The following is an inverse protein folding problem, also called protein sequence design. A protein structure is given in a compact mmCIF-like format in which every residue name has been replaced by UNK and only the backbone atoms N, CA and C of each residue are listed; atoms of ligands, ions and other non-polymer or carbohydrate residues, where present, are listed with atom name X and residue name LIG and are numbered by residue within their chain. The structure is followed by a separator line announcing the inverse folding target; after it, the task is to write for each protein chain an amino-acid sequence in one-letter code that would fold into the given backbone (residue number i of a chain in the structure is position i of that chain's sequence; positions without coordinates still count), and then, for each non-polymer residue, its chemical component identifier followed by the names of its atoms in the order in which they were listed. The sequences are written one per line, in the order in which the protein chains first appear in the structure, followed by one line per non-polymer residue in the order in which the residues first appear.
data_IF_116224058208
#
_entry.id   IF_116224058208
#
_cell.length_a   1.000
_cell.length_b   1.000
_cell.length_c   1.000
_cell.angle_alpha   90.00
_cell.angle_beta   90.00
_cell.angle_gamma   90.00
#
_symmetry.space_group_name_H-M   'P 1'
#
loop_
_entity.id
_entity.type
_entity.pdbx_description
1 polymer ?
#
# COMPACT_ATOMS: atom_id res chain seq x y z
N UNK A 1 12.60 -77.09 -33.13
CA UNK A 1 10.49 -77.16 -32.78
C UNK A 1 10.16 -75.61 -33.56
N UNK A 2 8.96 -75.78 -34.04
CA UNK A 2 8.32 -74.97 -35.38
C UNK A 2 8.40 -73.89 -35.43
N UNK A 3 8.31 -73.40 -36.35
CA UNK A 3 8.11 -72.52 -37.33
C UNK A 3 6.51 -71.78 -37.07
N UNK A 4 5.64 -71.13 -38.09
CA UNK A 4 6.05 -69.92 -38.74
C UNK A 4 4.76 -69.02 -38.37
N UNK A 5 5.29 -67.57 -39.64
CA UNK A 5 3.78 -66.62 -40.00
C UNK A 5 3.46 -65.39 -39.17
N UNK A 6 4.09 -64.08 -40.19
CA UNK A 6 2.74 -63.87 -41.12
C UNK A 6 1.41 -62.95 -40.75
N UNK A 7 1.42 -62.23 -41.47
CA UNK A 7 0.04 -61.21 -42.25
C UNK A 7 -0.69 -60.37 -41.31
N UNK A 8 -0.72 -59.09 -41.21
CA UNK A 8 -1.96 -58.87 -42.77
C UNK A 8 -2.90 -58.03 -42.01
N UNK A 9 -2.90 -56.79 -43.17
CA UNK A 9 -4.11 -56.65 -42.85
C UNK A 9 -4.48 -55.16 -41.78
N UNK A 10 -4.44 -53.93 -42.83
CA UNK A 10 -5.15 -52.88 -43.33
C UNK A 10 -6.59 -52.20 -43.04
N UNK A 11 -6.18 -51.39 -43.76
CA UNK A 11 -7.05 -50.22 -43.46
C UNK A 11 -8.58 -50.29 -43.48
N UNK A 12 -9.44 -49.31 -42.73
CA UNK A 12 -10.55 -49.27 -42.78
C UNK A 12 -10.90 -47.59 -42.18
N UNK A 13 -11.14 -46.46 -42.42
CA UNK A 13 -11.70 -45.73 -42.81
C UNK A 13 -13.44 -45.86 -42.14
N UNK A 14 -13.86 -45.38 -41.02
CA UNK A 14 -15.20 -45.09 -40.45
C UNK A 14 -15.36 -43.85 -40.18
N UNK A 15 -15.93 -43.08 -41.50
CA UNK A 15 -16.40 -41.21 -41.07
C UNK A 15 -17.88 -41.84 -40.77
N UNK A 16 -18.52 -41.66 -39.58
CA UNK A 16 -19.90 -41.16 -38.96
C UNK A 16 -20.26 -39.86 -38.09
N UNK A 17 -20.54 -38.70 -39.75
CA UNK A 17 -21.04 -37.70 -39.08
C UNK A 17 -22.27 -37.64 -39.18
N UNK A 18 -22.98 -37.11 -37.50
CA UNK A 18 -24.60 -37.13 -37.36
C UNK A 18 -24.67 -36.01 -37.26
N UNK A 19 -25.20 -35.19 -37.37
CA UNK A 19 -25.75 -33.55 -37.11
C UNK A 19 -27.46 -33.95 -36.72
N UNK A 20 -27.75 -33.79 -35.49
CA UNK A 20 -28.62 -33.53 -34.80
C UNK A 20 -28.97 -31.98 -33.94
N UNK A 21 -29.60 -31.26 -34.86
CA UNK A 21 -30.17 -29.66 -34.41
C UNK A 21 -30.78 -30.60 -32.66
N UNK A 22 -31.20 -29.62 -31.78
CA UNK A 22 -31.84 -29.12 -30.55
C UNK A 22 -32.15 -28.07 -30.13
N UNK A 23 -32.62 -27.46 -30.87
CA UNK A 23 -33.15 -25.69 -30.36
C UNK A 23 -33.90 -26.60 -29.24
N UNK A 24 -33.37 -26.30 -28.34
CA UNK A 24 -33.99 -26.32 -26.93
C UNK A 24 -34.21 -24.79 -26.10
N UNK A 25 -35.75 -24.36 -26.16
CA UNK A 25 -35.86 -23.39 -25.52
C UNK A 25 -35.77 -23.63 -23.86
N UNK A 26 -35.44 -23.58 -23.14
CA UNK A 26 -35.09 -23.90 -21.94
C UNK A 26 -35.54 -22.09 -20.62
N UNK A 27 -36.30 -22.53 -20.01
CA UNK A 27 -37.49 -21.82 -19.14
C UNK A 27 -36.40 -20.92 -18.24
N UNK A 28 -37.01 -19.88 -18.23
CA UNK A 28 -36.48 -18.87 -17.08
C UNK A 28 -36.66 -19.70 -15.81
N UNK A 29 -35.56 -20.32 -15.42
CA UNK A 29 -35.54 -20.71 -14.16
C UNK A 29 -35.29 -19.12 -13.22
N UNK A 30 -36.36 -18.72 -12.25
CA UNK A 30 -35.85 -17.73 -11.05
C UNK A 30 -35.62 -18.55 -10.01
N UNK A 31 -34.48 -18.24 -9.75
CA UNK A 31 -34.12 -18.99 -7.86
C UNK A 31 -33.03 -20.08 -7.76
N UNK A 32 -31.97 -19.56 -7.50
CA UNK A 32 -30.72 -20.06 -6.76
C UNK A 32 -29.41 -20.98 -7.24
N UNK A 33 -28.85 -20.29 -7.80
CA UNK A 33 -27.42 -20.69 -7.52
C UNK A 33 -26.60 -19.67 -7.40
N UNK A 34 -25.74 -19.61 -6.33
CA UNK A 34 -24.54 -18.92 -6.14
C UNK A 34 -24.44 -17.25 -6.84
N UNK A 35 -25.07 -16.32 -5.87
CA UNK A 35 -24.21 -14.94 -5.97
C UNK A 35 -23.05 -14.94 -4.95
N UNK A 36 -21.74 -15.77 -5.35
CA UNK A 36 -20.77 -15.58 -4.56
C UNK A 36 -19.85 -15.15 -6.31
N UNK A 37 -19.21 -14.35 -5.76
CA UNK A 37 -18.15 -13.52 -6.61
C UNK A 37 -18.02 -12.75 -7.94
N UNK A 38 -19.07 -12.25 -7.72
CA UNK A 38 -19.26 -10.77 -8.38
C UNK A 38 -18.14 -9.74 -7.43
N UNK A 39 -17.22 -9.83 -8.46
CA UNK A 39 -16.27 -8.52 -7.92
C UNK A 39 -16.73 -7.16 -8.47
N UNK A 40 -16.35 -6.54 -7.65
CA UNK A 40 -16.84 -4.62 -7.74
C UNK A 40 -15.85 -4.35 -8.35
N UNK A 41 -16.70 -3.62 -9.72
CA UNK A 41 -16.17 -2.64 -10.61
C UNK A 41 -14.93 -1.06 -9.94
N UNK A 42 -14.02 -1.11 -10.03
CA UNK A 42 -13.01 -0.10 -9.31
C UNK A 42 -12.60 1.19 -11.25
N UNK A 43 -13.29 0.38 -11.83
CA UNK A 43 -12.88 1.52 -13.32
C UNK A 43 -13.34 2.75 -13.53
N UNK A 44 -12.90 3.70 -13.69
CA UNK A 44 -13.20 5.62 -13.38
C UNK A 44 -13.47 6.09 -12.22
N UNK A 45 -13.14 4.96 -10.87
CA UNK A 45 -13.17 5.91 -9.56
C UNK A 45 -11.78 6.73 -9.57
N UNK A 46 -12.19 8.28 -9.00
CA UNK A 46 -11.73 9.25 -8.28
C UNK A 46 -10.49 8.49 -7.53
N UNK A 47 -9.74 9.78 -7.48
CA UNK A 47 -8.60 9.43 -6.15
C UNK A 47 -8.86 9.32 -5.11
N UNK A 48 -9.97 10.63 -4.88
CA UNK A 48 -10.82 10.34 -3.23
C UNK A 48 -11.66 9.15 -3.44
N UNK A 49 -12.37 8.48 -4.33
CA UNK A 49 -12.76 7.23 -3.97
C UNK A 49 -12.23 5.91 -3.69
N UNK A 50 -10.99 6.00 -4.76
CA UNK A 50 -9.73 4.89 -3.93
C UNK A 50 -9.59 5.09 -2.67
N UNK A 51 -9.35 6.19 -2.54
CA UNK A 51 -8.36 6.29 -0.93
C UNK A 51 -9.79 5.99 0.25
N UNK A 52 -11.12 6.81 -0.05
CA UNK A 52 -12.25 6.34 1.03
C UNK A 52 -12.41 4.84 0.64
N UNK A 53 -12.32 3.94 0.11
CA UNK A 53 -12.15 2.36 0.21
C UNK A 53 -11.15 1.63 0.84
N UNK A 54 -9.66 2.56 0.67
CA UNK A 54 -8.70 1.57 0.72
C UNK A 54 -8.79 2.27 2.30
N UNK A 55 -9.27 3.20 2.86
CA UNK A 55 -9.26 3.40 4.49
C UNK A 55 -9.28 2.74 5.53
N UNK A 56 -10.58 1.98 5.52
CA UNK A 56 -10.74 0.86 6.41
C UNK A 56 -9.93 -0.18 6.81
N UNK A 57 -9.35 -0.67 5.44
CA UNK A 57 -8.39 -1.78 5.79
C UNK A 57 -7.11 -1.32 5.67
N UNK A 58 -6.95 -0.09 6.12
CA UNK A 58 -5.45 0.40 6.99
C UNK A 58 -5.07 0.75 8.09
N UNK A 59 -4.42 -0.22 8.47
CA UNK A 59 -3.95 0.01 10.16
C UNK A 59 -2.81 0.34 10.32
N UNK A 60 -2.31 0.97 11.52
CA UNK A 60 -1.12 1.17 11.89
C UNK A 60 -0.62 0.30 13.14
N UNK A 61 -0.40 -1.03 13.15
CA UNK A 61 -0.69 -1.40 14.83
C UNK A 61 0.74 -0.72 15.41
N UNK A 62 0.52 -1.21 17.17
CA UNK A 62 1.31 -0.13 18.28
C UNK A 62 2.42 -1.67 18.27
N UNK A 63 3.71 -0.98 18.67
CA UNK A 63 5.01 -1.76 18.12
C UNK A 63 4.77 -3.12 19.07
N UNK A 64 4.53 -2.85 20.43
CA UNK A 64 4.15 -3.56 21.45
C UNK A 64 3.88 -4.70 21.12
N UNK A 65 2.67 -4.67 19.82
CA UNK A 65 1.60 -5.26 19.86
C UNK A 65 1.85 -6.73 17.95
N UNK A 66 3.04 -5.63 17.78
CA UNK A 66 3.04 -6.82 16.31
C UNK A 66 4.35 -6.38 16.04
N UNK A 67 4.87 -7.40 15.95
CA UNK A 67 6.47 -8.24 15.49
C UNK A 67 6.46 -7.00 13.97
N UNK A 68 7.32 -6.14 14.40
CA UNK A 68 7.86 -5.05 13.36
C UNK A 68 6.89 -4.54 12.26
N UNK A 69 5.91 -4.87 12.46
CA UNK A 69 5.07 -4.27 11.38
C UNK A 69 4.40 -2.45 11.66
N UNK A 70 5.09 -1.86 10.43
CA UNK A 70 4.54 -0.43 10.73
C UNK A 70 3.05 -0.58 10.07
N UNK A 71 2.81 -0.79 9.04
CA UNK A 71 1.62 -0.53 8.30
C UNK A 71 1.09 -1.75 7.69
N UNK A 72 -0.48 -2.12 8.25
CA UNK A 72 -0.97 -3.23 7.82
C UNK A 72 -2.06 -2.67 6.46
N UNK A 73 -2.20 -3.41 5.49
CA UNK A 73 -2.86 -3.10 4.91
C UNK A 73 -4.20 -4.13 4.82
N UNK A 74 -4.87 -4.46 5.56
CA UNK A 74 -5.86 -5.62 5.80
C UNK A 74 -6.96 -5.93 4.85
N UNK A 75 -7.45 -7.51 4.77
CA UNK A 75 -8.25 -7.98 3.92
C UNK A 75 -9.63 -6.58 3.85
N UNK A 76 -10.61 -6.67 2.69
CA UNK A 76 -11.33 -6.21 2.98
C UNK A 76 -12.60 -6.87 3.20
N UNK A 77 -13.75 -6.29 3.87
CA UNK A 77 -15.26 -7.26 4.19
C UNK A 77 -16.40 -6.63 2.73
N UNK A 78 -16.24 -7.73 2.69
CA UNK A 78 -17.38 -7.13 0.65
C UNK A 78 -16.37 -8.09 -0.19
N UNK A 79 -17.48 -7.85 -1.44
CA UNK A 79 -16.54 -8.23 -2.77
C UNK A 79 -15.41 -7.94 -3.08
N UNK A 80 -14.48 -8.31 -3.75
CA UNK A 80 -13.34 -7.57 -4.16
C UNK A 80 -13.20 -6.99 -5.27
N UNK A 81 -12.23 -6.06 -5.63
CA UNK A 81 -12.34 -5.14 -6.83
C UNK A 81 -11.88 -6.25 -7.98
N UNK A 82 -12.46 -6.12 -9.02
CA UNK A 82 -12.14 -6.81 -10.16
C UNK A 82 -10.84 -6.24 -10.95
N UNK A 83 -10.51 -5.09 -10.56
CA UNK A 83 -9.14 -4.56 -10.76
C UNK A 83 -8.56 -3.89 -10.01
N UNK A 84 -7.13 -4.54 -9.21
CA UNK A 84 -6.43 -4.29 -8.47
C UNK A 84 -6.46 -2.87 -8.52
N UNK A 85 -6.23 -1.89 -7.14
CA UNK A 85 -5.71 -0.49 -7.47
C UNK A 85 -4.46 -0.46 -7.05
N UNK A 86 -3.39 0.19 -7.81
CA UNK A 86 -2.31 0.75 -7.37
C UNK A 86 -2.59 2.00 -5.55
N UNK A 87 -1.39 1.40 -4.85
CA UNK A 87 -1.02 1.74 -3.68
C UNK A 87 0.27 2.28 -3.17
N UNK A 88 0.21 3.10 -2.64
CA UNK A 88 1.93 3.82 -2.58
C UNK A 88 1.98 3.59 -0.53
N UNK A 89 2.36 2.97 -0.08
CA UNK A 89 3.07 3.12 1.70
C UNK A 89 4.17 4.40 1.50
N UNK A 90 3.93 5.13 2.05
CA UNK A 90 5.48 5.76 2.18
C UNK A 90 6.00 6.36 3.54
N UNK A 91 7.05 6.79 3.95
CA UNK A 91 7.63 6.39 4.97
C UNK A 91 8.58 7.70 4.91
N UNK A 92 8.40 8.59 5.80
CA UNK A 92 9.44 10.01 5.76
C UNK A 92 9.83 9.98 7.16
N UNK A 93 11.03 10.42 7.32
CA UNK A 93 12.01 10.72 8.54
C UNK A 93 11.09 12.73 8.87
N UNK A 94 10.82 12.18 10.20
CA UNK A 94 10.36 13.76 10.14
C UNK A 94 11.29 14.54 11.53
N UNK A 95 12.13 15.07 10.83
CA UNK A 95 13.43 15.79 11.82
C UNK A 95 12.78 17.26 12.51
N UNK A 96 12.66 17.02 13.62
CA UNK A 96 12.52 18.38 14.19
C UNK A 96 13.97 19.76 13.98
N UNK A 97 13.54 20.90 13.36
CA UNK A 97 14.18 21.95 13.39
C UNK A 97 14.36 22.67 13.73
N UNK A 98 15.77 24.15 13.70
CA UNK A 98 15.66 25.89 13.73
C UNK A 98 13.74 26.03 13.58
N UNK A 99 13.60 25.90 11.64
CA UNK A 99 12.80 26.53 11.05
C UNK A 99 11.59 25.64 11.10
N UNK A 100 11.17 24.65 11.76
CA UNK A 100 9.89 24.23 12.03
C UNK A 100 10.64 22.12 12.01
N UNK A 101 9.42 21.21 10.81
CA UNK A 101 9.71 20.07 10.71
C UNK A 101 10.56 20.00 9.17
N UNK A 102 11.72 18.84 8.68
CA UNK A 102 12.06 18.79 7.37
C UNK A 102 11.48 17.18 7.61
N UNK A 103 11.02 17.00 5.96
CA UNK A 103 10.40 15.82 6.16
C UNK A 103 10.83 14.51 4.86
N UNK A 104 11.66 14.56 5.11
CA UNK A 104 12.55 13.67 4.03
C UNK A 104 11.84 12.24 3.78
N UNK A 105 11.61 11.91 2.31
CA UNK A 105 11.04 10.65 1.83
C UNK A 105 12.34 9.27 2.27
N UNK A 106 12.06 8.50 2.43
CA UNK A 106 13.19 7.34 2.67
C UNK A 106 12.79 5.83 2.30
N UNK A 107 11.66 6.25 2.08
CA UNK A 107 10.92 4.38 1.81
C UNK A 107 9.73 4.75 0.85
N UNK A 108 9.20 4.28 -0.27
CA UNK A 108 8.28 4.40 -1.14
C UNK A 108 8.12 2.87 -1.47
N UNK A 109 6.72 2.22 -1.20
CA UNK A 109 6.78 1.02 -1.59
C UNK A 109 5.21 1.00 -2.53
N UNK A 110 5.43 0.64 -3.88
CA UNK A 110 4.26 0.26 -4.30
C UNK A 110 4.14 -0.71 -4.42
N UNK A 111 2.48 -1.16 -4.56
CA UNK A 111 2.11 -2.36 -4.33
C UNK A 111 0.39 -2.13 -5.09
N UNK A 112 -0.25 -3.28 -5.45
CA UNK A 112 -1.51 -3.57 -6.01
C UNK A 112 -2.39 -4.38 -4.65
N UNK A 113 -3.78 -4.06 -4.99
CA UNK A 113 -4.92 -5.10 -3.74
C UNK A 113 -5.91 -4.27 -4.33
N UNK A 114 -6.65 -5.54 -4.38
CA UNK A 114 -8.25 -6.04 -4.98
C UNK A 114 -9.00 -5.68 -3.08
N UNK A 115 -8.09 -5.96 -2.33
CA UNK A 115 -9.21 -6.19 -1.27
C UNK A 115 -9.19 -7.37 -0.52
N UNK A 116 -8.79 -8.10 -1.22
CA UNK A 116 -8.63 -9.59 -1.14
C UNK A 116 -7.45 -10.69 -0.20
N UNK A 117 -6.67 -9.96 -0.19
CA UNK A 117 -5.39 -10.54 0.94
C UNK A 117 -5.02 -9.16 1.83
N UNK A 118 -4.49 -9.34 2.76
CA UNK A 118 -3.93 -8.87 3.31
C UNK A 118 -2.13 -8.34 3.34
N UNK A 119 -2.08 -7.52 3.38
CA UNK A 119 0.05 -7.01 2.98
C UNK A 119 0.19 -6.17 4.45
N UNK A 120 1.35 -6.90 4.68
CA UNK A 120 2.32 -6.00 6.20
C UNK A 120 3.69 -5.43 5.57
N UNK A 121 3.55 -4.33 6.09
CA UNK A 121 4.90 -3.90 5.75
C UNK A 121 5.64 -3.08 6.89
N UNK A 122 6.72 -3.44 7.24
CA UNK A 122 7.66 -2.74 8.45
C UNK A 122 8.53 -1.83 8.45
N UNK A 123 8.61 -0.95 9.19
CA UNK A 123 9.60 -0.06 9.18
C UNK A 123 11.16 -0.14 8.33
N UNK A 124 11.24 0.72 7.49
CA UNK A 124 12.43 0.73 7.06
C UNK A 124 13.74 0.80 7.76
N UNK A 125 14.90 0.68 7.67
CA UNK A 125 16.16 0.31 8.62
C UNK A 125 16.25 1.53 9.01
N UNK A 126 16.42 1.58 10.88
CA UNK A 126 16.71 2.76 11.31
C UNK A 126 15.79 4.08 11.86
N UNK A 127 14.40 2.97 11.92
CA UNK A 127 13.15 4.19 12.06
C UNK A 127 11.70 3.51 12.27
N UNK A 128 12.23 2.12 13.14
CA UNK A 128 11.56 1.68 14.11
C UNK A 128 12.44 2.01 15.30
N UNK A 129 10.99 2.44 16.56
CA UNK A 129 11.20 3.14 17.94
C UNK A 129 12.41 2.56 18.33
N UNK A 130 12.87 1.72 18.17
CA UNK A 130 13.70 0.99 19.13
C UNK A 130 15.56 1.57 18.30
N UNK A 131 15.38 1.47 16.78
CA UNK A 131 16.66 2.36 16.20
C UNK A 131 16.85 3.37 15.73
N UNK A 132 15.73 4.06 15.67
CA UNK A 132 16.09 5.41 15.36
C UNK A 132 16.08 6.47 16.36
N UNK A 133 16.85 7.67 16.34
CA UNK A 133 17.13 8.54 16.86
C UNK A 133 16.31 9.43 17.47
N UNK A 134 16.08 10.02 18.90
CA UNK A 134 15.56 10.28 19.76
C UNK A 134 14.44 11.79 19.05
N UNK A 135 15.59 11.72 18.26
CA UNK A 135 15.40 13.30 17.94
C UNK A 135 14.36 13.58 16.12
N UNK A 136 14.37 12.12 15.66
CA UNK A 136 13.56 11.90 14.27
C UNK A 136 12.46 11.06 15.06
N UNK A 137 11.12 11.83 14.12
CA UNK A 137 10.12 11.29 13.97
C UNK A 137 9.76 10.46 12.99
N UNK A 138 8.69 9.45 12.49
CA UNK A 138 8.47 8.77 11.26
C UNK A 138 7.18 9.01 10.68
N UNK A 139 6.72 9.84 9.56
CA UNK A 139 5.40 9.72 9.10
C UNK A 139 5.20 9.07 8.47
N UNK A 140 3.69 8.20 8.38
CA UNK A 140 4.05 7.17 7.78
C UNK A 140 2.48 7.82 7.12
N UNK A 141 1.98 6.87 5.41
CA UNK A 141 1.14 7.30 4.89
C UNK A 141 0.56 6.26 3.67
N UNK A 142 -0.58 6.00 3.55
CA UNK A 142 -0.81 4.83 2.70
C UNK A 142 -1.83 5.53 1.95
N UNK A 143 -2.08 5.47 0.18
CA UNK A 143 -2.90 6.56 -0.53
C UNK A 143 -2.68 5.69 -1.85
N UNK A 144 -3.58 5.71 -2.70
CA UNK A 144 -3.84 5.39 -4.02
C UNK A 144 -3.10 5.89 -4.94
N UNK A 145 -2.89 5.24 -6.44
CA UNK A 145 -1.95 6.19 -7.29
C UNK A 145 -0.33 6.34 -7.72
N UNK A 146 -0.75 7.39 -8.08
CA UNK A 146 0.43 8.03 -8.04
C UNK A 146 1.47 8.53 -6.85
N UNK A 147 2.47 8.76 -6.78
CA UNK A 147 3.01 9.64 -5.73
C UNK A 147 2.98 11.13 -5.21
N UNK A 148 2.81 11.46 -4.34
CA UNK A 148 2.64 12.69 -3.73
C UNK A 148 3.63 13.63 -4.35
N UNK A 149 2.79 14.96 -4.43
CA UNK A 149 3.39 16.18 -5.19
C UNK A 149 3.58 16.59 -3.71
N UNK A 150 4.85 17.29 -3.79
CA UNK A 150 5.48 18.29 -3.27
C UNK A 150 4.22 19.45 -2.17
N UNK A 151 3.45 19.96 -3.13
CA UNK A 151 2.18 20.71 -2.61
C UNK A 151 0.78 19.83 -2.00
N UNK A 152 1.16 18.61 -2.17
CA UNK A 152 -0.01 18.09 -1.35
C UNK A 152 0.68 17.41 0.10
N UNK A 153 2.23 17.30 0.01
CA UNK A 153 2.41 16.97 1.46
C UNK A 153 2.15 17.70 3.01
N UNK A 154 2.45 17.27 3.98
CA UNK A 154 1.75 18.60 5.03
C UNK A 154 3.12 19.57 4.88
N UNK A 155 2.27 20.81 4.63
CA UNK A 155 2.73 21.98 5.25
C UNK A 155 3.92 21.65 5.61
N UNK A 156 5.33 22.99 5.96
CA UNK A 156 6.03 22.83 6.86
C UNK A 156 5.33 23.19 8.34
N UNK A 157 4.34 23.12 8.80
CA UNK A 157 3.44 23.92 9.74
C UNK A 157 3.89 23.55 11.57
N UNK A 158 4.73 24.09 12.29
CA UNK A 158 5.02 23.46 13.51
C UNK A 158 6.25 23.19 13.66
N UNK A 159 7.03 23.01 14.59
CA UNK A 159 8.24 22.32 15.35
C UNK A 159 7.32 20.89 15.65
N UNK A 160 7.58 19.68 15.50
CA UNK A 160 7.52 18.26 15.67
C UNK A 160 7.87 17.98 17.27
N UNK A 161 7.27 17.68 18.12
CA UNK A 161 7.35 17.74 19.62
C UNK A 161 7.28 16.44 19.81
N UNK A 162 7.57 15.80 21.08
CA UNK A 162 7.24 14.44 22.06
C UNK A 162 5.68 14.29 22.34
N UNK A 163 4.73 15.53 22.12
CA UNK A 163 3.75 15.62 22.25
C UNK A 163 3.21 16.06 20.88
N UNK A 164 3.29 16.10 19.88
CA UNK A 164 2.63 15.92 18.31
C UNK A 164 2.15 14.61 18.07
N UNK A 165 1.32 14.96 17.23
CA UNK A 165 0.04 13.75 16.98
C UNK A 165 -0.14 14.20 15.27
N UNK A 166 -0.49 12.96 14.93
CA UNK A 166 -1.26 12.67 13.66
C UNK A 166 -2.01 13.79 13.02
N UNK A 167 -2.48 14.44 13.83
CA UNK A 167 -3.60 15.80 13.48
C UNK A 167 -2.73 17.34 13.41
N UNK A 168 -1.33 17.20 13.57
CA UNK A 168 -0.54 17.80 13.15
C UNK A 168 0.61 17.74 12.25
N UNK A 169 -0.32 16.83 11.14
CA UNK A 169 0.84 16.96 9.81
C UNK A 169 -0.30 16.23 8.93
N UNK A 170 -1.38 17.45 8.94
CA UNK A 170 -2.55 17.18 7.84
C UNK A 170 -1.81 17.76 6.65
N UNK A 171 -1.83 16.58 5.63
CA UNK A 171 -2.08 16.06 3.87
C UNK A 171 -2.44 17.73 3.25
N UNK A 172 -2.03 18.29 2.40
CA UNK A 172 -2.88 18.79 1.72
C UNK A 172 -3.72 18.48 0.46
N UNK A 173 -4.12 17.08 0.76
CA UNK A 173 -4.66 16.79 -0.28
C UNK A 173 -5.57 15.30 0.46
N UNK A 174 -6.84 15.29 -0.72
CA UNK A 174 -8.00 14.07 0.37
C UNK A 174 -7.87 12.68 -0.59
N UNK A 175 -6.82 12.29 -1.21
CA UNK A 175 -6.19 10.68 -1.44
C UNK A 175 -5.20 10.23 -0.72
N UNK A 176 -5.07 10.98 0.62
CA UNK A 176 -4.05 10.28 1.54
C UNK A 176 -5.45 9.37 2.10
N UNK A 177 -5.49 7.93 2.27
CA UNK A 177 -6.52 6.82 3.12
C UNK A 177 -6.02 6.80 4.16
N UNK A 178 -5.46 6.93 5.16
CA UNK A 178 -4.88 6.81 6.29
C UNK A 178 -3.21 6.88 6.16
N UNK A 179 -3.16 7.91 7.52
CA UNK A 179 -1.80 8.31 7.96
C UNK A 179 -1.33 8.04 9.64
N UNK A 180 0.13 7.86 9.80
CA UNK A 180 -0.10 7.82 11.20
C UNK A 180 1.52 8.90 11.30
N UNK A 181 1.55 9.69 12.61
CA UNK A 181 2.91 10.49 13.40
C UNK A 181 2.71 9.80 14.59
N UNK A 182 4.67 9.01 14.31
CA UNK A 182 5.17 8.74 15.33
C UNK A 182 6.50 10.02 15.54
N UNK A 183 5.87 10.57 16.99
CA UNK A 183 6.76 11.70 17.13
C UNK A 183 7.96 11.43 17.56
N UNK A 184 9.03 12.35 17.20
CA UNK A 184 10.43 12.23 18.07
C UNK A 184 10.20 12.49 19.42
N UNK A 185 10.78 11.74 20.22
CA UNK A 185 10.88 11.55 21.69
C UNK A 185 11.57 12.95 22.47
N UNK A 186 12.01 13.19 22.09
CA UNK A 186 12.98 14.61 22.65
C UNK A 186 12.69 15.96 21.50
N UNK A 187 13.02 16.85 21.70
CA UNK A 187 12.83 17.91 21.23
C UNK A 187 14.43 18.19 20.65
N UNK A 188 14.76 18.56 19.12
CA UNK A 188 15.82 18.59 19.06
C UNK A 188 16.60 20.08 19.00
N UNK A 189 17.14 20.23 20.06
CA UNK A 189 18.09 21.25 19.52
C UNK A 189 19.23 21.35 18.56
N UNK A 190 19.41 22.67 18.49
CA UNK A 190 20.00 22.53 16.90
C UNK A 190 21.35 22.23 16.95
N UNK A 191 21.92 21.83 15.81
CA UNK A 191 23.47 21.40 15.38
C UNK A 191 24.08 22.89 16.47
N UNK A 192 24.79 23.03 17.50
CA UNK A 192 25.13 24.87 18.09
C UNK A 192 25.88 25.59 17.06
N UNK A 193 24.99 26.72 17.08
CA UNK A 193 25.33 27.51 16.57
C UNK A 193 27.07 27.69 16.47
N UNK A 194 27.69 27.77 14.94
CA UNK A 194 28.94 27.38 14.61
C UNK A 194 29.99 27.94 15.85
N UNK A 195 30.49 27.67 16.90
CA UNK A 195 31.30 28.64 17.49
C UNK A 195 32.08 29.33 17.20
N UNK A 196 31.14 30.53 17.94
CA UNK A 196 31.73 32.68 17.08
C UNK A 196 33.45 32.00 17.04
N UNK A 197 33.80 32.67 15.64
CA UNK A 197 35.09 32.38 15.40
C UNK A 197 35.47 33.21 16.21
N UNK A 198 36.98 32.70 17.52
CA UNK A 198 37.05 33.41 18.46
C UNK A 198 37.56 34.48 17.84
N UNK A 199 38.15 34.80 16.54
CA UNK A 199 38.87 36.04 15.67
C UNK A 199 38.04 36.91 14.63
N UNK A 200 36.62 36.54 15.15
CA UNK A 200 35.57 37.99 13.99
C UNK A 200 35.75 37.20 12.30
N UNK A 201 34.86 37.99 12.16
CA UNK A 201 34.51 37.53 10.53
C UNK A 201 35.56 38.49 9.37
N UNK A 202 36.56 39.04 9.93
CA UNK A 202 37.77 39.89 9.37
C UNK A 202 38.79 39.11 9.51
N UNK A 203 39.23 38.43 10.08
CA UNK A 203 40.61 37.83 10.19
C UNK A 203 41.17 37.62 9.28
N UNK A 204 42.10 37.74 8.85
CA UNK A 204 42.61 37.27 6.90
C UNK A 204 43.33 36.08 6.97
#
# INVERSE_FOLDING_TARGET
MSRPQLAHGSLTSLTAALTLLTTGCAEKDDGAQAAADACRAAGGWSAEKRAEWLRPAVSFPDEAAAEGAAVVIGSRTGAPLCEPIAVQVQFWEATATAAGTDLRSVLRIRLTTDGSRPRTIGFPAGLSPEERDDCTGVLMAAYPGAPLAQTELPAAAGRLTSASTTADTTFGTTRVAAQRLLPPTTACNTPGEPTPNPWGSDHP
#
